data_IF_852798596159
#
_entry.id   IF_852798596159
#
_cell.length_a   1.000
_cell.length_b   1.000
_cell.length_c   1.000
_cell.angle_alpha   90.00
_cell.angle_beta   90.00
_cell.angle_gamma   90.00
#
_symmetry.space_group_name_H-M   'P 1'
#
loop_
_entity.id
_entity.type
_entity.pdbx_description
1 polymer ?
#
# COMPACT_ATOMS: atom_id res chain seq x y z
N UNK A 1 -22.37 26.21 10.38
CA UNK A 1 -21.52 26.03 9.30
C UNK A 1 -21.65 24.70 9.02
N UNK A 2 -22.22 23.98 7.56
CA UNK A 2 -22.79 23.47 7.07
C UNK A 2 -21.82 22.90 6.25
N UNK A 3 -21.00 21.50 6.77
CA UNK A 3 -19.70 21.31 5.71
C UNK A 3 -20.61 21.04 4.43
N UNK A 4 -20.15 21.16 3.29
CA UNK A 4 -20.84 20.72 1.87
C UNK A 4 -20.55 19.08 1.64
N UNK A 5 -21.17 18.43 0.61
CA UNK A 5 -21.14 16.77 0.92
C UNK A 5 -19.90 16.92 0.37
N UNK A 6 -18.99 17.69 -0.56
CA UNK A 6 -17.91 17.88 -1.17
C UNK A 6 -16.26 18.04 0.22
N UNK A 7 -16.97 18.47 1.30
CA UNK A 7 -16.29 18.43 2.64
C UNK A 7 -16.26 16.92 3.07
N UNK A 8 -17.44 16.82 3.35
CA UNK A 8 -18.14 15.38 3.83
C UNK A 8 -17.38 13.90 3.06
N UNK A 9 -16.98 13.83 2.12
CA UNK A 9 -16.26 13.57 1.12
C UNK A 9 -14.40 13.15 1.01
N UNK A 10 -14.40 14.28 1.50
CA UNK A 10 -12.82 14.99 1.20
C UNK A 10 -12.24 14.37 2.94
N UNK A 11 -13.33 14.91 4.04
CA UNK A 11 -13.26 14.05 5.38
C UNK A 11 -12.90 12.64 5.53
N UNK A 12 -14.38 12.00 4.65
CA UNK A 12 -14.14 9.88 4.40
C UNK A 12 -12.78 9.94 4.26
N UNK A 13 -12.28 10.50 2.55
CA UNK A 13 -11.56 9.87 2.04
C UNK A 13 -10.25 10.29 3.03
N UNK A 14 -9.59 11.38 3.52
CA UNK A 14 -8.31 11.54 4.49
C UNK A 14 -8.35 10.63 5.63
N UNK A 15 -9.45 10.49 6.27
CA UNK A 15 -9.93 9.54 7.54
C UNK A 15 -10.09 7.90 7.15
N UNK A 16 -10.08 7.28 6.21
CA UNK A 16 -10.79 6.06 5.54
C UNK A 16 -8.96 5.40 6.17
N UNK A 17 -9.02 4.40 7.15
CA UNK A 17 -7.95 3.57 6.56
C UNK A 17 -7.32 2.71 5.79
N UNK A 18 -6.35 2.61 5.36
CA UNK A 18 -5.44 1.30 4.83
C UNK A 18 -6.44 0.12 4.73
N UNK A 19 -7.00 -0.82 3.97
CA UNK A 19 -7.39 -1.63 4.07
C UNK A 19 -6.76 -2.82 4.22
N UNK A 20 -5.12 -2.78 3.80
CA UNK A 20 -4.58 -3.41 4.85
C UNK A 20 -2.73 -2.87 4.57
N UNK A 21 -1.93 -2.85 5.02
CA UNK A 21 -0.65 -2.48 5.78
C UNK A 21 -0.17 -3.88 5.75
N UNK A 22 1.25 -3.64 4.83
CA UNK A 22 2.60 -4.09 5.07
C UNK A 22 3.16 -4.15 5.99
N UNK A 23 4.34 -4.53 6.84
CA UNK A 23 5.14 -4.21 8.02
C UNK A 23 6.60 -3.94 6.74
N UNK A 24 7.12 -3.43 7.39
CA UNK A 24 8.92 -3.34 7.46
C UNK A 24 9.36 -4.68 7.15
N UNK A 25 10.23 -5.09 5.98
CA UNK A 25 10.79 -6.32 5.82
C UNK A 25 9.66 -6.98 5.08
N UNK A 26 8.72 -7.06 4.86
CA UNK A 26 7.87 -7.82 4.38
C UNK A 26 8.44 -7.80 3.10
N UNK A 27 8.25 -8.75 2.44
CA UNK A 27 8.12 -9.06 0.78
C UNK A 27 7.54 -9.25 -0.11
N UNK A 28 7.47 -8.30 -1.05
CA UNK A 28 5.97 -8.44 -1.28
C UNK A 28 6.18 -9.01 -2.84
N UNK A 29 5.32 -9.42 -3.94
CA UNK A 29 5.79 -9.86 -5.23
C UNK A 29 4.66 -9.42 -5.61
N UNK A 30 5.00 -8.30 -6.32
CA UNK A 30 3.71 -7.17 -7.02
C UNK A 30 3.84 -7.41 -8.70
N UNK A 31 3.03 -7.71 -8.96
CA UNK A 31 2.33 -8.13 -10.23
C UNK A 31 2.06 -6.42 -11.21
N UNK A 32 2.46 -6.21 -12.79
CA UNK A 32 1.61 -5.85 -13.68
C UNK A 32 0.91 -5.27 -13.03
N UNK A 33 0.18 -3.65 -13.03
CA UNK A 33 -1.09 -3.72 -12.49
C UNK A 33 -1.40 -3.48 -11.18
N UNK A 34 -0.75 -3.98 -10.04
CA UNK A 34 -0.62 -3.83 -8.65
C UNK A 34 0.31 -2.56 -7.94
N UNK A 35 1.03 -1.95 -9.18
CA UNK A 35 2.04 -0.85 -8.55
C UNK A 35 0.95 0.27 -9.89
N UNK A 36 0.73 1.23 -8.88
CA UNK A 36 -0.10 2.61 -9.77
C UNK A 36 1.42 3.22 -10.74
N UNK A 37 1.00 3.92 -11.58
CA UNK A 37 1.81 3.87 -12.67
C UNK A 37 2.93 3.11 -13.12
N UNK A 38 3.08 2.15 -12.91
CA UNK A 38 4.08 1.50 -13.40
C UNK A 38 3.50 0.36 -14.05
N UNK A 39 4.32 -0.25 -15.06
CA UNK A 39 3.66 -1.96 -16.44
C UNK A 39 4.00 -3.07 -15.85
N UNK A 40 5.10 -2.82 -15.18
CA UNK A 40 6.04 -4.03 -15.02
C UNK A 40 6.13 -4.40 -13.37
N UNK A 41 6.11 -5.88 -13.29
CA UNK A 41 6.25 -6.37 -11.95
C UNK A 41 7.61 -5.84 -11.31
N UNK A 42 7.13 -6.49 -9.81
CA UNK A 42 8.12 -6.53 -9.08
C UNK A 42 9.11 -7.02 -7.69
N UNK A 43 9.92 -7.88 -7.22
CA UNK A 43 9.88 -8.51 -6.16
C UNK A 43 10.29 -7.47 -5.11
N UNK A 44 9.88 -6.24 -4.26
CA UNK A 44 10.41 -5.43 -3.38
C UNK A 44 10.82 -5.99 -1.74
N UNK A 45 11.41 -5.50 -1.20
CA UNK A 45 10.87 -5.09 0.77
C UNK A 45 10.90 -4.10 1.20
N UNK A 46 10.02 -4.04 1.84
CA UNK A 46 8.97 -3.08 2.86
C UNK A 46 10.46 -2.57 3.48
N UNK A 47 10.62 -1.07 3.27
CA UNK A 47 11.48 -0.53 4.05
C UNK A 47 10.57 0.34 5.19
N UNK A 48 9.80 0.87 4.60
CA UNK A 48 8.16 1.94 5.15
C UNK A 48 7.30 2.31 4.59
N UNK A 49 6.28 2.24 5.27
CA UNK A 49 5.05 2.97 5.05
C UNK A 49 5.44 4.08 5.51
N UNK A 50 4.67 4.74 4.18
CA UNK A 50 4.58 6.65 4.33
C UNK A 50 2.97 6.98 4.39
N UNK A 51 2.49 6.50 5.35
CA UNK A 51 0.91 6.87 6.35
C UNK A 51 0.30 8.45 6.21
N UNK A 52 1.51 9.33 6.15
CA UNK A 52 1.40 10.75 5.82
C UNK A 52 0.74 11.39 4.63
N UNK A 53 0.95 10.18 3.61
CA UNK A 53 0.49 10.83 2.02
C UNK A 53 -0.60 9.75 1.85
N UNK A 54 -0.63 8.36 2.24
CA UNK A 54 -1.28 7.41 2.04
C UNK A 54 -3.15 7.28 2.11
N UNK A 55 -3.85 8.62 3.54
CA UNK A 55 -4.53 8.92 3.64
C UNK A 55 -5.56 9.44 1.88
N UNK A 56 -5.26 9.94 0.92
CA UNK A 56 -5.64 10.23 0.25
C UNK A 56 -6.21 9.67 -1.16
N UNK A 57 -6.26 8.01 -0.55
CA UNK A 57 -6.29 6.81 -1.63
C UNK A 57 -7.95 6.51 -1.02
N UNK A 58 -8.68 6.98 -0.12
CA UNK A 58 -9.70 6.10 0.27
C UNK A 58 -9.33 4.72 1.14
N UNK A 59 -8.05 4.69 1.60
CA UNK A 59 -7.51 3.36 1.98
C UNK A 59 -7.51 2.19 1.07
N UNK A 60 -7.72 2.42 -0.08
CA UNK A 60 -7.50 1.36 -1.54
C UNK A 60 -5.87 1.26 -2.05
N UNK A 61 -5.14 2.32 -1.38
CA UNK A 61 -3.80 2.12 -2.24
C UNK A 61 -2.63 2.73 -0.47
N UNK A 62 -1.68 2.23 -0.87
CA UNK A 62 -0.53 2.83 0.01
C UNK A 62 0.94 3.08 -0.53
N UNK A 63 1.25 3.82 -0.01
CA UNK A 63 2.94 4.96 -0.46
C UNK A 63 3.56 3.74 -0.01
N UNK A 64 4.90 3.33 -0.11
CA UNK A 64 5.47 2.57 0.40
C UNK A 64 7.11 2.88 -0.24
N UNK A 65 8.59 2.42 0.64
CA UNK A 65 9.54 3.13 0.85
C UNK A 65 9.79 1.32 0.54
N UNK A 66 10.62 1.03 -0.52
CA UNK A 66 11.01 -0.18 -0.77
C UNK A 66 12.19 -0.09 -1.57
N UNK A 67 13.28 -1.35 -1.22
CA UNK A 67 14.17 -1.98 -2.05
C UNK A 67 13.67 -3.17 -3.04
N UNK A 68 14.04 -2.62 -4.06
CA UNK A 68 14.16 -3.78 -5.32
C UNK A 68 14.99 -4.98 -5.18
N UNK A 69 14.30 -6.00 -5.01
CA UNK A 69 15.06 -7.55 -4.99
C UNK A 69 15.09 -8.14 -6.61
N UNK A 70 16.45 -8.83 -7.07
CA UNK A 70 16.73 -9.28 -7.84
C UNK A 70 16.50 -10.77 -7.38
N UNK A 71 16.70 -11.86 -8.54
CA UNK A 71 16.07 -13.38 -7.91
C UNK A 71 16.48 -14.29 -7.08
N UNK A 72 17.85 -13.13 -6.35
CA UNK A 72 18.32 -13.96 -5.19
C UNK A 72 18.05 -13.52 -3.67
N UNK A 73 17.07 -12.48 -3.79
CA UNK A 73 16.93 -11.85 -2.80
C UNK A 73 18.07 -10.35 -2.44
N UNK A 74 18.83 -9.94 -3.65
CA UNK A 74 19.49 -8.79 -3.22
C UNK A 74 19.12 -7.52 -3.78
N UNK A 75 18.83 -6.63 -2.62
CA UNK A 75 18.85 -4.96 -3.44
C UNK A 75 19.29 -4.83 -4.28
N UNK A 76 18.81 -4.10 -5.17
CA UNK A 76 19.14 -3.63 -6.47
C UNK A 76 18.83 -2.44 -6.96
N UNK A 77 17.71 -1.68 -6.40
CA UNK A 77 17.35 -0.50 -6.66
C UNK A 77 16.31 0.10 -4.76
N UNK A 78 16.31 1.54 -4.82
CA UNK A 78 15.62 1.81 -3.71
C UNK A 78 13.84 2.52 -4.73
N UNK A 79 13.15 2.68 -4.43
CA UNK A 79 11.59 2.97 -5.28
C UNK A 79 10.74 3.57 -3.74
N UNK A 80 10.04 4.34 -4.45
CA UNK A 80 8.76 4.70 -3.58
C UNK A 80 7.40 4.78 -5.11
N UNK A 81 6.88 3.62 -4.46
CA UNK A 81 5.53 3.03 -4.77
C UNK A 81 4.86 3.32 -4.23
N UNK A 82 3.30 3.25 -4.79
CA UNK A 82 1.69 3.34 -4.58
C UNK A 82 1.28 2.43 -4.99
N UNK A 83 0.91 1.40 -3.66
CA UNK A 83 0.48 -0.26 -3.97
C UNK A 83 -0.77 -0.19 -3.23
N UNK A 84 -1.31 -1.42 -4.47
CA UNK A 84 -3.04 -1.28 -4.51
C UNK A 84 -3.34 -2.58 -2.67
N UNK A 85 -3.88 -1.98 -2.13
CA UNK A 85 -3.77 -2.62 -0.54
C UNK A 85 -4.64 -4.79 -0.80
N UNK A 86 -5.19 -4.26 -1.65
CA UNK A 86 -5.68 -6.09 -2.10
C UNK A 86 -4.42 -6.53 -2.47
N UNK A 87 -3.68 -5.92 -3.03
CA UNK A 87 -2.14 -6.99 -3.50
C UNK A 87 -1.81 -7.17 -1.78
N UNK A 88 -1.69 -6.28 -0.91
CA UNK A 88 -0.87 -6.35 0.07
C UNK A 88 -1.61 -7.69 0.69
N UNK A 89 -2.77 -7.59 0.79
CA UNK A 89 -3.82 -8.61 1.47
C UNK A 89 -3.32 -9.96 0.77
N UNK A 90 -3.17 -10.43 -0.39
CA UNK A 90 -3.03 -11.51 -0.96
C UNK A 90 -1.84 -11.90 -0.29
N UNK A 91 -1.09 -11.44 0.26
CA UNK A 91 0.80 -11.57 0.74
C UNK A 91 0.38 -12.07 2.28
N UNK A 92 -0.13 -11.13 2.72
CA UNK A 92 -0.52 -11.31 4.26
C UNK A 92 -1.37 -12.57 5.05
N UNK A 93 -2.16 -13.44 3.78
CA UNK A 93 -2.89 -14.25 4.11
C UNK A 93 -4.40 -13.58 4.74
N UNK A 94 -5.13 -14.52 4.84
CA UNK A 94 -6.27 -13.91 5.65
C UNK A 94 -6.10 -13.88 7.32
N UNK A 95 -6.52 -12.35 7.15
CA UNK A 95 -6.74 -12.00 8.48
C UNK A 95 -7.58 -12.32 9.06
N UNK A 96 -6.95 -13.19 10.27
CA UNK A 96 -8.53 -14.04 11.44
C UNK A 96 -9.37 -12.96 11.60
N UNK A 97 -10.85 -12.91 11.10
CA UNK A 97 -11.71 -12.17 12.00
C UNK A 97 -11.75 -12.15 13.49
N UNK A 98 -11.21 -10.53 13.82
CA UNK A 98 -11.32 -10.73 15.50
C UNK A 98 -12.79 -10.41 15.69
N UNK A 99 -13.18 -11.89 16.44
CA UNK A 99 -14.49 -11.71 16.95
C UNK A 99 -14.39 -11.00 18.25
N UNK A 100 -15.35 -9.74 18.50
CA UNK A 100 -15.73 -8.91 18.83
C UNK A 100 -16.78 -9.65 19.61
#
# INVERSE_FOLDING_TARGET
>A
MLFSDADARLQRLINTPPAAVPRPDDILHLAPGEIRWRDEGMTVRVIRVRTDISGCYDGTAVWLHVDELDGTGTPIGCHQLLVATDAIARHQGPVPAIRR
#
